data_IF_406228577697
#
_entry.id   IF_406228577697
#
_cell.length_a   1.000
_cell.length_b   1.000
_cell.length_c   1.000
_cell.angle_alpha   90.00
_cell.angle_beta   90.00
_cell.angle_gamma   90.00
#
_symmetry.space_group_name_H-M   'P 1'
#
loop_
_entity.id
_entity.type
_entity.pdbx_description
1 polymer ?
#
# COMPACT_ATOMS: atom_id res chain seq x y z
N UNK A 1 -22.73 14.37 -1.89
CA UNK A 1 -21.31 13.53 -2.65
C UNK A 1 -21.25 11.90 -2.31
N UNK A 2 -21.28 10.86 -3.09
CA UNK A 2 -21.54 9.89 -2.57
C UNK A 2 -19.96 9.16 -3.04
N UNK A 3 -19.83 8.71 -1.79
CA UNK A 3 -18.39 7.80 -1.51
C UNK A 3 -19.17 6.63 -2.22
N UNK A 4 -18.26 5.92 -3.36
CA UNK A 4 -18.11 5.15 -3.87
C UNK A 4 -17.82 3.59 -3.25
N UNK A 5 -18.79 2.70 -2.98
CA UNK A 5 -18.55 1.61 -2.13
C UNK A 5 -17.20 0.87 -2.18
N UNK A 6 -16.14 0.48 -1.06
CA UNK A 6 -14.82 0.13 -1.57
C UNK A 6 -15.59 -1.20 -2.69
N UNK A 7 -14.55 -1.66 -3.44
CA UNK A 7 -14.91 -2.84 -4.50
C UNK A 7 -14.32 -4.52 -3.48
N UNK A 8 -15.36 -4.85 -3.99
CA UNK A 8 -14.96 -6.22 -2.08
C UNK A 8 -13.79 -6.27 -2.53
N UNK A 9 -13.21 -6.60 -4.00
CA UNK A 9 -11.76 -7.15 -4.05
C UNK A 9 -10.59 -6.75 -3.57
N UNK A 10 -11.20 -5.55 -3.03
CA UNK A 10 -9.75 -4.65 -2.49
C UNK A 10 -9.35 -4.88 -1.18
N UNK A 11 -10.40 -4.96 -0.38
CA UNK A 11 -10.47 -5.32 0.62
C UNK A 11 -9.53 -6.83 1.63
N UNK A 12 -9.97 -7.71 0.43
CA UNK A 12 -9.28 -9.22 0.73
C UNK A 12 -7.66 -9.07 0.43
N UNK A 13 -7.31 -8.16 -0.53
CA UNK A 13 -5.82 -8.37 -0.78
C UNK A 13 -5.65 -7.80 0.04
N UNK A 14 -5.49 -6.42 0.89
CA UNK A 14 -4.68 -5.80 1.74
C UNK A 14 -4.50 -6.99 2.67
N UNK A 15 -5.45 -7.18 3.63
CA UNK A 15 -5.29 -8.44 4.75
C UNK A 15 -3.61 -9.12 4.33
N UNK A 16 -3.93 -10.05 3.31
CA UNK A 16 -2.81 -10.88 3.00
C UNK A 16 -1.08 -10.33 2.83
N UNK A 17 -1.52 -9.59 2.51
CA UNK A 17 -0.29 -8.63 2.02
C UNK A 17 0.21 -7.90 3.15
N UNK A 18 -0.65 -7.32 4.34
CA UNK A 18 0.12 -7.33 5.39
C UNK A 18 0.96 -7.84 6.48
N UNK A 19 0.46 -9.61 6.02
CA UNK A 19 1.31 -10.56 7.00
C UNK A 19 2.68 -10.64 6.74
N UNK A 20 2.64 -10.41 5.22
CA UNK A 20 4.26 -11.06 4.67
C UNK A 20 4.89 -9.79 4.45
N UNK A 21 4.26 -8.63 4.64
CA UNK A 21 5.26 -7.30 4.78
C UNK A 21 5.57 -7.36 6.31
N UNK A 22 4.92 -7.39 7.39
CA UNK A 22 5.24 -7.39 8.49
C UNK A 22 6.18 -8.17 9.02
N UNK A 23 6.52 -9.79 8.14
CA UNK A 23 7.03 -10.43 8.36
C UNK A 23 8.62 -9.97 7.71
N UNK A 24 8.54 -9.42 6.45
CA UNK A 24 9.67 -8.71 5.41
C UNK A 24 9.96 -8.05 6.56
N UNK A 25 9.27 -6.76 6.61
CA UNK A 25 9.82 -5.22 7.02
C UNK A 25 9.17 -4.99 8.35
N UNK A 26 10.02 -5.73 9.65
CA UNK A 26 8.96 -5.55 10.84
C UNK A 26 9.05 -4.03 11.39
N UNK A 27 8.21 -3.47 12.23
CA UNK A 27 7.79 -2.29 12.22
C UNK A 27 7.45 -1.50 11.28
N UNK A 28 7.27 -1.70 10.03
CA UNK A 28 6.89 -0.72 8.97
C UNK A 28 5.56 -0.21 8.67
N UNK A 29 4.83 -1.36 9.36
CA UNK A 29 3.53 -0.87 9.39
C UNK A 29 3.02 -0.35 10.69
N UNK A 30 2.22 1.45 10.39
CA UNK A 30 1.80 1.41 11.55
C UNK A 30 0.28 2.10 12.07
N UNK A 31 -0.26 1.89 11.01
CA UNK A 31 -1.88 1.29 10.60
C UNK A 31 -2.14 0.75 9.54
N UNK A 32 -3.18 -0.05 9.68
CA UNK A 32 -3.93 -0.38 8.57
C UNK A 32 -5.34 -0.25 8.32
N UNK A 33 -5.55 0.32 7.06
CA UNK A 33 -6.47 1.17 7.00
C UNK A 33 -7.92 0.60 5.84
N UNK A 34 -8.86 0.67 6.01
CA UNK A 34 -9.99 0.12 5.25
C UNK A 34 -9.54 -0.10 3.68
N UNK A 35 -8.97 1.52 3.10
CA UNK A 35 -8.31 1.73 1.86
C UNK A 35 -7.17 1.25 1.84
N UNK A 36 -6.29 0.73 2.58
CA UNK A 36 -4.74 1.22 2.36
C UNK A 36 -3.68 0.91 3.56
N UNK A 37 -2.67 1.09 3.51
CA UNK A 37 -1.34 0.77 4.54
C UNK A 37 -0.99 1.73 4.83
N UNK A 38 -0.84 2.31 6.10
CA UNK A 38 -0.03 3.41 6.67
C UNK A 38 1.46 2.72 7.16
N UNK A 39 2.53 3.39 6.29
CA UNK A 39 3.52 3.34 7.34
C UNK A 39 4.69 3.95 7.50
N UNK A 40 5.54 3.68 8.01
CA UNK A 40 6.87 4.21 8.91
C UNK A 40 7.60 4.93 8.05
N UNK A 41 7.88 6.46 7.88
CA UNK A 41 8.53 6.96 6.67
C UNK A 41 9.88 6.98 5.90
N UNK A 42 10.74 6.16 7.18
CA UNK A 42 11.90 5.95 7.01
C UNK A 42 12.26 4.49 6.62
N UNK A 43 10.93 3.74 6.30
CA UNK A 43 10.74 2.69 5.54
C UNK A 43 10.15 2.23 4.64
N UNK A 44 10.04 3.30 3.86
CA UNK A 44 9.63 4.00 2.52
C UNK A 44 9.72 2.78 1.53
N UNK A 45 11.24 2.81 1.29
CA UNK A 45 12.63 2.20 0.00
C UNK A 45 12.24 0.38 0.53
N UNK A 46 12.44 0.53 1.48
CA UNK A 46 12.26 -1.34 2.40
C UNK A 46 11.21 -1.46 1.74
N UNK A 47 9.88 -0.99 2.24
CA UNK A 47 8.56 -1.49 1.90
C UNK A 47 8.18 -1.56 0.46
N UNK A 48 8.69 -0.59 -0.53
CA UNK A 48 8.48 -0.55 -1.78
C UNK A 48 9.56 -1.51 -2.55
N UNK A 49 10.29 -1.80 -1.91
CA UNK A 49 11.23 -2.79 -2.68
C UNK A 49 10.91 -4.35 -2.68
N UNK A 50 10.68 -4.44 -1.27
CA UNK A 50 9.76 -5.95 -0.73
C UNK A 50 8.14 -5.90 -1.59
N UNK A 51 7.66 -5.14 -2.03
CA UNK A 51 6.49 -4.53 -2.51
C UNK A 51 6.26 -5.50 -4.58
N UNK A 52 7.40 -4.68 -4.74
CA UNK A 52 7.74 -5.22 -6.16
C UNK A 52 8.49 -6.51 -6.55
N UNK A 53 9.58 -6.52 -5.31
CA UNK A 53 10.28 -8.17 -5.85
C UNK A 53 9.65 -9.29 -5.04
N UNK A 54 8.65 -9.37 -4.30
CA UNK A 54 8.53 -10.98 -3.55
C UNK A 54 7.83 -10.69 -4.68
N UNK A 55 7.75 -12.28 -5.14
CA UNK A 55 7.35 -12.87 -6.23
C UNK A 55 5.58 -13.61 -5.70
N UNK A 56 5.35 -13.42 -5.03
CA UNK A 56 3.64 -13.75 -4.33
C UNK A 56 2.87 -11.76 -4.37
N UNK A 57 3.85 -10.56 -4.67
CA UNK A 57 2.79 -9.62 -4.15
C UNK A 57 3.18 -8.90 -5.73
N UNK A 58 4.43 -8.80 -6.28
CA UNK A 58 4.87 -8.37 -7.19
C UNK A 58 3.99 -6.97 -7.53
N UNK A 59 4.21 -6.05 -7.40
CA UNK A 59 3.37 -4.76 -7.39
C UNK A 59 4.62 -3.95 -7.86
N UNK A 60 4.79 -4.06 -9.21
CA UNK A 60 5.68 -3.77 -10.13
C UNK A 60 5.10 -1.82 -11.12
N UNK A 61 4.35 -1.96 -10.55
CA UNK A 61 3.56 -0.50 -11.84
C UNK A 61 3.31 0.68 -10.62
N UNK A 62 3.79 1.43 -10.28
CA UNK A 62 3.49 3.20 -9.60
C UNK A 62 2.50 4.07 -10.31
N UNK A 63 1.34 3.57 -10.22
CA UNK A 63 0.09 4.89 -11.36
C UNK A 63 0.14 5.98 -10.74
N UNK A 64 0.43 6.34 -9.27
CA UNK A 64 0.24 7.93 -8.80
C UNK A 64 0.62 7.79 -7.48
N UNK A 65 1.66 9.21 -6.93
CA UNK A 65 2.19 9.62 -6.08
C UNK A 65 1.46 10.67 -6.26
N UNK A 66 0.32 11.19 -4.97
CA UNK A 66 -0.24 12.22 -4.13
C UNK A 66 0.28 12.78 -2.70
N UNK A 67 -0.31 13.90 -2.52
CA UNK A 67 -0.08 14.47 -1.05
C UNK A 67 -0.99 14.57 -0.37
N UNK A 68 -1.56 14.78 0.79
CA UNK A 68 -2.49 15.99 1.60
C UNK A 68 -1.59 16.66 2.36
N UNK A 69 -1.79 18.13 2.04
CA UNK A 69 -0.89 18.89 2.79
C UNK A 69 -1.61 19.58 4.46
N UNK A 70 -1.10 18.75 5.57
CA UNK A 70 -1.80 19.61 6.71
C UNK A 70 -0.71 20.52 7.28
N UNK A 71 -1.42 21.35 8.09
CA UNK A 71 -0.34 22.52 8.87
C UNK A 71 1.15 22.17 9.68
N UNK A 72 0.90 20.91 10.40
CA UNK A 72 1.79 20.20 10.80
C UNK A 72 2.83 19.09 9.91
N UNK A 73 2.43 18.42 8.82
CA UNK A 73 3.23 17.26 8.11
C UNK A 73 2.64 17.18 6.80
N UNK A 74 3.17 16.65 5.40
CA UNK A 74 2.76 16.15 4.53
C UNK A 74 2.52 14.44 5.09
N UNK A 75 1.56 14.07 4.53
CA UNK A 75 1.09 12.57 4.06
C UNK A 75 1.41 12.26 2.83
N UNK A 76 1.75 11.07 2.58
CA UNK A 76 2.48 11.12 1.02
C UNK A 76 1.34 9.69 0.72
N UNK A 77 0.67 9.62 -0.37
CA UNK A 77 -0.13 8.09 -0.61
C UNK A 77 0.44 7.67 -2.33
N UNK A 78 1.11 6.30 -1.94
CA UNK A 78 1.16 5.96 -3.23
C UNK A 78 0.53 4.48 -3.64
N UNK A 79 -0.05 5.20 -5.16
CA UNK A 79 -0.97 3.78 -5.55
C UNK A 79 0.18 3.19 -6.60
N UNK A 80 -0.34 1.49 -5.52
CA UNK A 80 1.17 0.64 -6.35
C UNK A 80 -0.12 -0.84 -7.01
N UNK A 81 0.21 -1.00 -8.09
CA UNK A 81 -0.63 -2.35 -8.89
C UNK A 81 0.12 -3.06 -9.20
N UNK A 82 -0.10 -4.67 -9.32
CA UNK A 82 0.69 -5.67 -9.96
C UNK A 82 -0.01 -5.53 -11.23
N UNK A 83 0.68 -5.52 -12.18
CA UNK A 83 -0.02 -5.79 -13.45
C UNK A 83 0.45 -7.25 -14.20
N UNK A 84 1.51 -7.87 -13.93
CA UNK A 84 1.81 -9.54 -13.39
C UNK A 84 0.35 -9.77 -13.05
N UNK A 85 0.19 -9.69 -12.13
CA UNK A 85 -0.99 -10.43 -11.49
C UNK A 85 -2.04 -9.91 -11.45
N UNK A 86 -2.23 -8.90 -11.99
CA UNK A 86 -3.39 -8.03 -12.59
C UNK A 86 -4.50 -7.42 -10.98
N UNK A 87 -3.52 -7.07 -10.19
CA UNK A 87 -4.01 -7.11 -8.47
C UNK A 87 -3.78 -5.14 -8.28
N UNK A 88 -4.78 -4.70 -7.50
CA UNK A 88 -4.41 -3.34 -6.82
C UNK A 88 -5.67 -3.09 -6.77
N UNK A 89 -5.76 -1.29 -6.05
CA UNK A 89 -4.34 -0.81 -5.63
C UNK A 89 -4.05 -1.41 -3.95
N UNK A 90 -3.00 -1.46 -3.87
CA UNK A 90 -2.10 -1.13 -2.88
C UNK A 90 -1.89 0.33 -2.53
N UNK A 91 -2.95 1.27 -1.14
CA UNK A 91 -2.55 2.42 -1.21
C UNK A 91 -2.08 2.60 -0.13
#
# INVERSE_FOLDING_TARGET
MSIATPNPTATTTVTKDIGRLQEAVPGAIVAAEPSGLVIAPDRLVEVGTFLRDDPALLYDYLSMVTSVDYPDRFELVYYLYSMVRHAGPIV
#
